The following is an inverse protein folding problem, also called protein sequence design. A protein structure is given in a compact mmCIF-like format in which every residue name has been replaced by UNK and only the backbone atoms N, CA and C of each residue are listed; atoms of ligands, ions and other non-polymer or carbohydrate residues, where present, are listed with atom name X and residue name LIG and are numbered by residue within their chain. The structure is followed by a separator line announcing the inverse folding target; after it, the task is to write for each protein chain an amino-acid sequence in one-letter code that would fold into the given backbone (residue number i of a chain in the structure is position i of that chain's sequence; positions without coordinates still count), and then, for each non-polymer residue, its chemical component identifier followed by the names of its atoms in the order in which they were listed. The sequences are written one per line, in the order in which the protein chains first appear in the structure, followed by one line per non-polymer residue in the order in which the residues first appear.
data_IF_987000360103
#
_entry.id   IF_987000360103
#
_cell.length_a   1.000
_cell.length_b   1.000
_cell.length_c   1.000
_cell.angle_alpha   90.00
_cell.angle_beta   90.00
_cell.angle_gamma   90.00
#
_symmetry.space_group_name_H-M   'P 1'
#
loop_
_entity.id
_entity.type
_entity.pdbx_description
1 polymer ?
#
# COMPACT_ATOMS: atom_id res chain seq x y z
N UNK A 1 0.52 0.14 -15.93
CA UNK A 1 1.64 0.54 -15.87
C UNK A 1 1.41 1.28 -14.05
N UNK A 2 0.87 2.34 -14.13
CA UNK A 2 0.82 3.03 -12.58
C UNK A 2 0.21 2.00 -11.71
N UNK A 3 -1.04 1.42 -11.87
CA UNK A 3 -1.48 0.43 -11.40
C UNK A 3 -0.65 -0.07 -10.66
N UNK A 4 -0.15 -0.98 -12.17
CA UNK A 4 1.03 -2.16 -11.62
C UNK A 4 1.42 -1.76 -10.91
N UNK A 5 2.67 -0.62 -10.71
CA UNK A 5 3.68 -0.17 -9.85
C UNK A 5 3.17 -0.04 -8.72
N UNK A 6 1.52 0.59 -8.17
CA UNK A 6 0.87 0.74 -7.01
C UNK A 6 1.22 -0.44 -6.41
N UNK A 7 0.48 -1.62 -7.00
CA UNK A 7 0.46 -3.01 -6.65
C UNK A 7 1.87 -3.81 -6.50
N UNK A 8 2.80 -3.64 -7.37
CA UNK A 8 4.01 -3.95 -6.90
C UNK A 8 4.45 -3.19 -5.92
N UNK A 9 4.84 -2.40 -5.25
CA UNK A 9 5.10 -1.87 -4.06
C UNK A 9 4.24 -1.94 -3.05
N UNK A 10 2.87 -2.15 -2.91
CA UNK A 10 1.65 -2.12 -2.18
C UNK A 10 1.89 -4.02 -1.14
N UNK A 11 2.19 -4.84 -2.25
CA UNK A 11 2.46 -6.15 -2.42
C UNK A 11 3.53 -6.87 -1.78
N UNK A 12 4.33 -6.00 -2.57
CA UNK A 12 6.10 -6.56 -2.35
C UNK A 12 7.07 -5.30 -1.08
N UNK A 13 7.67 -4.33 -1.66
CA UNK A 13 7.95 -3.72 -0.72
C UNK A 13 8.04 -3.28 0.37
N UNK A 14 6.37 -2.76 0.88
CA UNK A 14 5.67 -2.22 1.69
C UNK A 14 5.92 -3.15 2.77
N UNK A 15 5.30 -4.49 3.08
CA UNK A 15 5.15 -5.79 3.85
C UNK A 15 6.94 -6.38 3.83
N UNK A 16 7.86 -5.89 3.13
CA UNK A 16 9.34 -6.37 3.21
C UNK A 16 9.82 -5.76 3.92
N UNK A 17 9.66 -4.21 4.41
CA UNK A 17 9.84 -3.40 4.99
C UNK A 17 9.42 -2.76 6.55
N UNK A 18 8.53 -4.19 6.91
CA UNK A 18 7.81 -4.09 8.28
C UNK A 18 7.64 -5.05 8.64
N UNK A 19 7.43 -5.00 10.09
CA UNK A 19 7.46 -6.92 10.84
C UNK A 19 5.71 -6.80 10.23
N UNK A 20 5.24 -8.07 10.55
CA UNK A 20 3.63 -8.57 10.30
C UNK A 20 2.68 -7.96 11.32
N UNK A 21 3.20 -7.24 12.35
CA UNK A 21 2.48 -6.76 13.60
C UNK A 21 2.72 -5.21 13.12
N UNK A 22 3.70 -4.74 12.23
CA UNK A 22 3.91 -3.20 11.93
C UNK A 22 4.52 -2.86 13.14
N UNK A 23 4.91 -3.04 14.14
CA UNK A 23 5.76 -2.84 15.00
C UNK A 23 6.95 -2.43 14.74
N UNK A 24 7.78 -3.16 13.94
CA UNK A 24 9.31 -2.83 13.34
C UNK A 24 9.18 -2.19 11.92
N UNK A 25 10.04 -1.66 11.81
CA UNK A 25 10.29 -1.65 10.05
C UNK A 25 11.89 -0.74 9.96
N UNK A 26 12.52 -0.88 8.75
CA UNK A 26 13.99 -0.50 7.96
C UNK A 26 13.52 1.21 7.78
N UNK A 27 14.73 1.54 8.40
CA UNK A 27 15.01 2.77 7.55
C UNK A 27 15.43 3.18 6.04
N UNK A 28 16.66 1.95 5.93
CA UNK A 28 16.68 1.50 4.79
C UNK A 28 16.58 0.37 4.63
N UNK A 29 15.63 0.32 3.20
CA UNK A 29 15.23 -1.05 2.89
C UNK A 29 16.18 -1.44 1.81
N UNK A 30 16.86 -3.11 1.59
CA UNK A 30 17.74 -2.86 0.64
C UNK A 30 17.27 -4.57 -0.19
N UNK A 31 17.21 -4.32 -1.10
CA UNK A 31 17.10 -4.95 -2.12
C UNK A 31 17.11 -7.03 -2.28
N UNK A 32 18.47 -6.98 -1.51
CA UNK A 32 19.36 -8.17 -1.17
C UNK A 32 20.05 -7.94 -0.23
N UNK A 33 19.30 -7.84 0.91
CA UNK A 33 19.56 -8.55 2.46
C UNK A 33 19.26 -9.83 2.53
N UNK A 34 20.36 -9.94 2.85
CA UNK A 34 21.14 -11.60 3.29
C UNK A 34 21.54 -11.59 4.47
N UNK A 35 21.45 -10.31 5.67
CA UNK A 35 21.90 -10.40 7.00
C UNK A 35 21.20 -8.67 7.36
N UNK A 36 20.86 -8.97 8.54
CA UNK A 36 19.75 -7.94 9.45
C UNK A 36 20.84 -7.98 10.70
N UNK A 37 22.35 -7.23 10.96
CA UNK A 37 22.80 -6.56 11.92
C UNK A 37 23.30 -5.55 11.99
N UNK A 38 24.11 -5.28 13.25
CA UNK A 38 24.23 -4.05 13.73
C UNK A 38 26.09 -3.92 12.92
N UNK A 39 25.61 -3.05 11.67
CA UNK A 39 27.13 -3.32 11.03
C UNK A 39 28.59 -2.45 11.36
N UNK A 40 29.49 -3.60 11.30
CA UNK A 40 30.83 -2.72 11.53
C UNK A 40 30.74 -1.01 10.89
N UNK A 41 31.88 -0.28 11.74
CA UNK A 41 31.97 1.76 11.36
C UNK A 41 32.54 1.05 9.42
N UNK A 42 33.41 -0.07 9.25
CA UNK A 42 34.12 -0.04 8.12
C UNK A 42 33.24 -0.45 6.97
N UNK A 43 32.14 -0.99 7.59
CA UNK A 43 31.39 -1.71 6.36
C UNK A 43 30.09 -1.17 6.05
N UNK A 44 29.78 0.25 6.89
CA UNK A 44 28.79 1.35 6.33
C UNK A 44 28.66 1.35 4.82
N UNK A 45 27.55 0.45 4.00
CA UNK A 45 27.49 0.86 2.56
C UNK A 45 26.06 2.30 2.53
N UNK A 46 26.02 2.55 3.83
CA UNK A 46 24.92 3.83 3.75
C UNK A 46 25.91 5.35 3.89
N UNK A 47 25.52 6.56 2.42
CA UNK A 47 26.31 7.32 2.89
C UNK A 47 26.34 8.66 3.88
N UNK A 48 24.52 8.53 4.34
CA UNK A 48 24.60 9.61 4.81
C UNK A 48 23.72 8.86 6.64
N UNK A 49 23.40 7.86 6.33
CA UNK A 49 22.47 7.01 7.12
C UNK A 49 23.51 6.16 8.10
N UNK A 50 23.07 5.71 9.32
CA UNK A 50 23.97 4.87 10.40
C UNK A 50 23.85 3.78 9.85
N UNK A 51 24.59 2.33 10.75
CA UNK A 51 25.15 1.49 10.86
C UNK A 51 23.54 0.95 11.27
N UNK A 52 22.70 1.31 11.99
CA UNK A 52 21.34 1.04 12.29
C UNK A 52 20.57 0.64 11.19
N UNK A 53 20.42 1.45 10.49
CA UNK A 53 19.27 1.88 9.56
C UNK A 53 19.08 1.11 8.55
N UNK A 54 19.49 0.01 8.56
CA UNK A 54 18.45 -1.11 8.03
C UNK A 54 18.28 -2.34 8.60
N UNK A 55 18.39 -2.15 10.27
CA UNK A 55 17.54 -2.97 11.10
C UNK A 55 15.76 -2.66 11.37
N UNK A 56 15.53 -3.50 11.29
CA UNK A 56 14.12 -3.85 12.38
C UNK A 56 14.00 -3.61 13.41
N UNK A 57 13.53 -1.97 13.57
CA UNK A 57 13.13 -1.23 14.76
C UNK A 57 12.21 -0.40 14.77
N UNK A 58 11.48 0.03 16.15
CA UNK A 58 10.66 0.76 16.51
C UNK A 58 10.80 2.19 15.36
N UNK A 59 12.39 2.76 15.43
CA UNK A 59 12.98 3.76 14.96
C UNK A 59 14.11 3.52 14.91
N UNK A 60 14.64 3.36 13.94
CA UNK A 60 15.67 2.92 12.95
C UNK A 60 16.21 4.02 12.44
N UNK A 61 17.62 4.60 12.49
CA UNK A 61 18.14 5.98 12.31
C UNK A 61 17.24 7.33 12.39
N UNK A 62 15.97 7.52 12.07
CA UNK A 62 15.07 8.64 12.18
C UNK A 62 14.09 8.31 12.26
N UNK A 63 12.78 8.83 13.22
CA UNK A 63 11.54 8.84 13.27
C UNK A 63 10.91 8.85 12.65
N UNK A 64 11.05 9.67 11.15
CA UNK A 64 10.13 10.23 9.99
C UNK A 64 9.61 9.05 9.36
N UNK A 65 10.20 7.74 9.47
CA UNK A 65 9.73 6.66 9.06
C UNK A 65 8.77 5.91 10.10
N UNK A 66 8.64 6.09 10.94
CA UNK A 66 7.83 5.58 12.06
C UNK A 66 6.81 6.22 11.92
N UNK A 67 6.51 7.27 11.88
CA UNK A 67 5.54 8.45 11.86
C UNK A 67 4.91 8.15 10.07
N UNK A 68 5.30 7.09 9.68
CA UNK A 68 4.79 7.68 7.62
C UNK A 68 4.72 5.90 7.28
N UNK A 69 5.68 5.23 7.33
CA UNK A 69 5.11 4.15 6.81
C UNK A 69 4.23 3.20 6.72
N UNK A 70 3.16 3.18 8.09
CA UNK A 70 1.72 2.76 8.16
C UNK A 70 0.87 3.81 7.21
N UNK A 71 1.14 5.06 6.45
CA UNK A 71 0.55 5.61 6.03
C UNK A 71 -0.16 4.79 4.41
N UNK A 72 1.24 3.80 4.28
CA UNK A 72 0.69 2.78 3.18
C UNK A 72 -0.31 2.37 2.59
N UNK A 73 -1.12 1.46 3.73
CA UNK A 73 -2.26 0.73 3.46
C UNK A 73 -3.39 1.78 3.46
N UNK A 74 -3.58 2.82 3.96
CA UNK A 74 -4.90 3.64 3.83
C UNK A 74 -4.58 4.30 2.09
N UNK A 75 -3.64 4.74 2.29
CA UNK A 75 -2.90 5.17 0.64
C UNK A 75 -3.44 4.06 -0.58
N UNK A 76 -3.25 3.20 -0.18
CA UNK A 76 -3.20 1.48 -1.43
C UNK A 76 -4.93 1.83 -1.03
N UNK A 77 -5.95 1.69 0.04
CA UNK A 77 -7.21 1.07 -0.14
C UNK A 77 -7.83 2.29 -0.78
N UNK A 78 -7.56 4.05 -0.28
CA UNK A 78 -7.97 5.08 -1.09
C UNK A 78 -8.11 4.93 -2.52
N UNK A 79 -6.43 3.92 -2.97
CA UNK A 79 -6.28 3.84 -4.44
C UNK A 79 -7.27 3.24 -5.35
N UNK A 80 -8.06 2.50 -4.88
CA UNK A 80 -8.71 1.27 -5.17
C UNK A 80 -9.53 1.77 -6.11
N UNK A 81 -10.19 2.35 -5.98
CA UNK A 81 -11.24 3.35 -7.13
C UNK A 81 -11.70 4.45 -7.17
N UNK A 82 -11.06 5.41 -8.40
CA UNK A 82 -10.89 6.40 -8.75
C UNK A 82 -12.20 6.78 -9.29
N UNK A 83 -12.93 8.20 -9.02
CA UNK A 83 -13.75 8.70 -10.01
C UNK A 83 -13.18 9.66 -11.37
N UNK A 84 -13.72 8.84 -12.38
CA UNK A 84 -13.33 9.61 -13.78
C UNK A 84 -14.24 10.68 -14.25
N UNK A 85 -14.14 11.10 -15.47
CA UNK A 85 -14.82 11.88 -16.07
C UNK A 85 -16.24 11.09 -16.55
N UNK A 86 -16.57 10.18 -16.81
CA UNK A 86 -17.48 9.40 -17.03
C UNK A 86 -17.93 8.53 -15.62
N UNK A 87 -17.13 8.53 -15.00
CA UNK A 87 -17.67 7.24 -14.10
C UNK A 87 -16.76 6.94 -12.53
N UNK A 88 -16.47 5.79 -12.45
CA UNK A 88 -15.57 5.27 -11.88
C UNK A 88 -14.39 4.44 -12.19
N UNK A 89 -13.54 4.53 -12.07
CA UNK A 89 -11.57 3.29 -12.43
C UNK A 89 -11.68 2.38 -11.16
N UNK A 90 -11.61 1.00 -11.55
CA UNK A 90 -11.11 -0.03 -10.76
C UNK A 90 -9.61 0.32 -10.73
N UNK A 91 -8.64 0.74 -9.81
CA UNK A 91 -7.42 1.17 -10.12
C UNK A 91 -6.28 0.18 -9.26
N UNK A 92 -6.97 -0.01 -8.57
CA UNK A 92 -5.93 -1.47 -7.77
C UNK A 92 -7.51 -3.02 -7.59
N UNK A 93 -6.99 -3.89 -6.98
CA UNK A 93 -7.77 -5.02 -6.86
C UNK A 93 -7.30 -4.79 -5.09
N UNK A 94 -8.66 -5.00 -4.11
CA UNK A 94 -8.54 -5.70 -2.73
C UNK A 94 -10.34 -4.93 -2.68
N UNK A 95 -10.43 -6.18 -1.66
CA UNK A 95 -11.94 -6.08 -0.55
C UNK A 95 -12.02 -4.39 0.18
N UNK A 96 -12.83 -3.97 -0.78
CA UNK A 96 -13.20 -2.42 -0.47
C UNK A 96 -14.56 -2.47 -1.07
N UNK A 97 -15.58 -1.30 -0.09
CA UNK A 97 -16.55 -0.62 -0.16
C UNK A 97 -16.82 0.55 -0.33
N UNK A 98 -16.92 1.32 -1.19
CA UNK A 98 -16.84 2.86 -1.50
C UNK A 98 -18.38 3.21 -1.90
N UNK A 99 -18.66 4.45 -0.99
CA UNK A 99 -19.66 5.43 -1.53
C UNK A 99 -19.37 6.44 -1.79
N UNK A 100 -20.37 6.82 -3.25
CA UNK A 100 -19.91 8.14 -3.36
C UNK A 100 -21.11 8.54 -4.22
N UNK A 101 -21.01 10.11 -5.12
CA UNK A 101 -21.94 10.50 -5.60
C UNK A 101 -21.76 10.48 -7.23
N UNK A 102 -22.57 10.22 -8.39
CA UNK A 102 -22.79 10.42 -9.27
C UNK A 102 -23.50 10.56 -10.43
N UNK A 103 -23.76 11.67 -10.79
CA UNK A 103 -24.92 13.02 -11.72
C UNK A 103 -25.89 12.95 -10.31
N UNK A 104 -25.58 13.07 -9.35
CA UNK A 104 -26.64 13.37 -8.17
C UNK A 104 -27.21 12.22 -7.53
N UNK A 105 -26.59 10.90 -7.91
CA UNK A 105 -27.40 9.60 -7.53
C UNK A 105 -26.19 9.40 -6.34
N UNK A 106 -26.42 8.71 -5.51
CA UNK A 106 -25.56 7.48 -4.41
C UNK A 106 -25.49 5.78 -5.04
N UNK A 107 -24.04 5.95 -5.20
CA UNK A 107 -23.74 4.82 -5.58
C UNK A 107 -22.65 4.54 -4.69
N UNK A 108 -22.96 3.10 -4.49
CA UNK A 108 -21.92 2.21 -3.57
C UNK A 108 -21.51 1.06 -4.84
N UNK A 109 -19.92 0.79 -4.66
CA UNK A 109 -19.32 -0.14 -5.64
C UNK A 109 -18.66 -1.02 -4.58
N UNK A 110 -19.02 -2.13 -4.37
CA UNK A 110 -18.11 -3.06 -3.39
C UNK A 110 -17.75 -4.04 -4.36
N UNK A 111 -16.14 -4.55 -4.56
CA UNK A 111 -14.73 -5.56 -4.44
C UNK A 111 -14.89 -6.27 -3.60
N UNK A 112 -15.33 -7.69 -4.04
CA UNK A 112 -15.42 -9.16 -2.94
C UNK A 112 -14.35 -9.59 -3.96
N UNK A 113 -12.81 -9.66 -2.97
CA UNK A 113 -11.84 -10.92 -3.82
C UNK A 113 -11.36 -11.52 -2.27
N UNK A 114 -11.16 -12.56 -2.43
CA UNK A 114 -9.41 -12.71 -1.67
C UNK A 114 -7.95 -12.52 -2.09
N UNK A 115 -8.09 -12.01 -3.35
CA UNK A 115 -6.88 -11.34 -3.99
C UNK A 115 -6.19 -10.69 -2.49
N UNK A 116 -4.38 -10.77 -2.92
CA UNK A 116 -3.64 -11.24 -3.62
C UNK A 116 -3.40 -13.14 -3.58
N UNK A 117 -4.37 -13.91 -2.89
CA UNK A 117 -4.22 -15.35 -2.22
C UNK A 117 -5.02 -16.18 -3.13
N UNK A 118 -5.88 -15.02 -3.56
CA UNK A 118 -7.15 -15.65 -4.50
C UNK A 118 -7.25 -15.26 -5.72
N UNK A 119 -7.70 -15.87 -6.74
CA UNK A 119 -8.20 -15.35 -8.33
C UNK A 119 -9.38 -14.56 -8.28
N UNK A 120 -9.52 -13.63 -9.17
CA UNK A 120 -10.75 -12.99 -9.78
C UNK A 120 -11.52 -12.48 -8.28
N UNK A 121 -12.23 -11.21 -9.25
CA UNK A 121 -12.97 -10.44 -7.83
C UNK A 121 -14.16 -10.41 -8.51
N UNK A 122 -15.42 -10.12 -7.68
CA UNK A 122 -16.45 -9.57 -7.86
C UNK A 122 -16.77 -8.10 -7.83
N UNK A 123 -17.40 -7.70 -8.54
CA UNK A 123 -17.67 -6.00 -8.40
C UNK A 123 -19.24 -5.79 -8.48
N UNK A 124 -19.79 -5.36 -6.94
CA UNK A 124 -20.79 -5.30 -7.01
C UNK A 124 -21.42 -3.59 -7.25
N UNK A 125 -21.83 -3.40 -8.06
CA UNK A 125 -21.96 -1.82 -8.45
C UNK A 125 -24.38 -1.28 -7.68
N UNK A 126 -24.72 -0.60 -6.81
CA UNK A 126 -25.76 -0.41 -6.38
C UNK A 126 -26.19 0.83 -6.14
N UNK A 127 -26.98 1.17 -7.13
CA UNK A 127 -27.73 2.76 -7.26
C UNK A 127 -28.85 3.04 -6.89
N UNK A 128 -29.47 4.34 -6.33
CA UNK A 128 -30.44 4.35 -5.54
C UNK A 128 -31.29 4.41 -6.67
N UNK A 129 -31.11 4.67 -7.57
CA UNK A 129 -31.91 4.89 -8.84
C UNK A 129 -31.01 4.60 -10.36
N UNK A 130 -32.00 3.81 -11.71
CA UNK A 130 -31.08 3.81 -12.62
C UNK A 130 -30.15 5.23 -13.15
N UNK A 131 -29.04 4.73 -13.42
CA UNK A 131 -27.95 5.99 -14.10
C UNK A 131 -28.27 5.68 -15.31
N UNK A 132 -29.03 7.21 -16.03
CA UNK A 132 -28.45 6.99 -17.64
C UNK A 132 -27.06 7.20 -17.98
N UNK A 133 -26.97 6.56 -19.02
CA UNK A 133 -25.57 6.31 -19.68
C UNK A 133 -25.58 7.54 -20.72
#
# INVERSE_FOLDING_TARGET
YWSDLLEKLAFNALPAATSADMWTHQYDQMTNQVEVSYLPEDHVVFRTNSRESHLFGLEPNFGCCTANFNQGWPKFALSTVMKSETGFAITAIAPVTVNAMHNGVKVRIQIETDYPFGNGYRVSVITEKPLEM
#
